data_IF_332091107897
#
_entry.id   IF_332091107897
#
_cell.length_a   1.000
_cell.length_b   1.000
_cell.length_c   1.000
_cell.angle_alpha   90.00
_cell.angle_beta   90.00
_cell.angle_gamma   90.00
#
_symmetry.space_group_name_H-M   'P 1'
#
loop_
_entity.id
_entity.type
_entity.pdbx_description
1 polymer ?
#
# COMPACT_ATOMS: atom_id res chain seq x y z
N UNK A 1 -7.92 -4.26 -1.14
CA UNK A 1 -8.33 -4.63 0.12
C UNK A 1 -9.26 -5.80 0.67
N UNK A 2 -8.75 -6.62 1.57
CA UNK A 2 -9.70 -7.68 2.44
C UNK A 2 -10.77 -7.05 2.46
N UNK A 3 -11.88 -8.45 2.35
CA UNK A 3 -12.92 -8.65 2.74
C UNK A 3 -13.01 -8.76 4.00
N UNK A 4 -14.26 -8.77 5.02
CA UNK A 4 -14.20 -9.68 6.21
C UNK A 4 -14.03 -11.25 6.65
N UNK A 5 -14.60 -11.66 5.47
CA UNK A 5 -14.74 -13.18 5.18
C UNK A 5 -12.77 -13.89 4.36
N UNK A 6 -11.98 -12.81 4.24
CA UNK A 6 -10.88 -13.12 3.74
C UNK A 6 -9.99 -12.82 4.17
N UNK A 7 -10.46 -11.58 5.80
CA UNK A 7 -9.37 -11.61 6.92
C UNK A 7 -9.30 -12.56 7.94
N UNK A 8 -10.77 -12.99 8.12
CA UNK A 8 -10.62 -14.53 8.89
C UNK A 8 -10.15 -15.59 8.54
N UNK A 9 -10.55 -15.91 7.18
CA UNK A 9 -9.63 -17.16 6.56
C UNK A 9 -8.09 -16.34 6.84
N UNK A 10 -7.70 -15.68 6.32
CA UNK A 10 -5.91 -15.81 6.01
C UNK A 10 -5.55 -15.21 7.19
N UNK A 11 -5.89 -13.85 8.48
CA UNK A 11 -5.15 -13.87 9.15
C UNK A 11 -5.79 -14.03 10.56
N UNK A 12 -6.75 -14.87 10.65
CA UNK A 12 -7.46 -15.24 12.16
C UNK A 12 -8.05 -16.51 11.77
N UNK A 13 -7.37 -17.64 11.38
CA UNK A 13 -8.30 -18.92 10.78
C UNK A 13 -8.71 -19.45 12.12
N UNK A 14 -10.22 -20.13 12.28
CA UNK A 14 -10.60 -20.89 13.08
C UNK A 14 -11.25 -19.95 14.45
N UNK A 15 -11.01 -18.80 14.33
CA UNK A 15 -11.83 -17.94 15.24
C UNK A 15 -13.18 -17.42 15.20
N UNK A 16 -13.99 -18.02 13.93
CA UNK A 16 -14.97 -17.33 13.69
C UNK A 16 -15.64 -18.86 12.86
N UNK A 17 -16.86 -19.35 13.19
CA UNK A 17 -16.88 -20.44 12.38
C UNK A 17 -18.47 -19.92 11.63
N UNK A 18 -18.85 -20.14 10.29
CA UNK A 18 -20.07 -19.86 9.77
C UNK A 18 -21.29 -20.74 10.38
N UNK A 19 -22.11 -20.39 10.30
CA UNK A 19 -23.78 -20.58 10.73
C UNK A 19 -24.18 -21.43 9.49
N UNK A 20 -25.30 -21.87 9.42
CA UNK A 20 -26.33 -22.31 8.74
C UNK A 20 -27.16 -20.56 7.90
N UNK A 21 -27.16 -19.47 8.65
CA UNK A 21 -27.67 -18.54 8.34
C UNK A 21 -26.14 -17.66 7.50
N UNK A 22 -26.42 -17.36 6.38
CA UNK A 22 -25.76 -15.86 5.57
C UNK A 22 -25.30 -15.61 6.38
N UNK A 23 -23.63 -14.77 6.21
CA UNK A 23 -23.28 -13.69 6.78
C UNK A 23 -23.25 -13.99 8.57
N UNK A 24 -24.05 -14.76 9.04
CA UNK A 24 -23.71 -15.28 10.53
C UNK A 24 -22.95 -15.68 11.06
N UNK A 25 -21.71 -15.39 11.77
CA UNK A 25 -20.86 -16.53 12.31
C UNK A 25 -21.03 -16.66 13.53
N UNK A 26 -20.00 -17.40 14.64
CA UNK A 26 -20.07 -17.89 15.64
C UNK A 26 -18.60 -17.33 15.98
N UNK A 27 -18.35 -16.60 16.80
CA UNK A 27 -17.21 -16.64 17.39
C UNK A 27 -16.57 -17.75 18.64
N UNK A 28 -15.65 -18.60 18.20
CA UNK A 28 -15.15 -19.45 18.63
C UNK A 28 -15.18 -19.77 20.10
N UNK A 29 -14.37 -18.60 20.59
CA UNK A 29 -14.00 -17.91 22.04
C UNK A 29 -15.34 -17.72 23.03
N UNK A 30 -16.50 -17.61 22.51
CA UNK A 30 -17.75 -17.44 22.90
C UNK A 30 -19.03 -18.67 23.17
N UNK A 31 -19.54 -18.47 23.83
CA UNK A 31 -20.76 -19.03 24.75
C UNK A 31 -22.20 -18.81 23.34
N UNK A 32 -21.95 -18.86 23.00
CA UNK A 32 -23.49 -17.88 21.89
C UNK A 32 -23.39 -18.00 20.51
N UNK A 33 -24.21 -18.98 19.82
CA UNK A 33 -24.16 -18.96 18.46
C UNK A 33 -24.79 -18.17 17.46
N UNK A 34 -23.89 -17.39 16.40
CA UNK A 34 -24.43 -16.48 15.27
C UNK A 34 -24.54 -14.92 15.40
N UNK A 35 -23.70 -15.30 16.70
CA UNK A 35 -23.39 -13.64 17.39
C UNK A 35 -22.58 -12.39 16.76
N UNK A 36 -21.73 -12.41 16.14
CA UNK A 36 -21.47 -12.14 14.70
C UNK A 36 -21.98 -12.15 12.98
N UNK A 37 -22.39 -10.94 12.70
CA UNK A 37 -22.99 -10.51 11.69
C UNK A 37 -22.56 -9.22 10.58
N UNK A 38 -22.04 -10.06 9.48
CA UNK A 38 -21.29 -9.08 8.67
C UNK A 38 -22.78 -7.84 7.91
N UNK A 39 -22.19 -6.94 7.31
CA UNK A 39 -22.87 -6.13 6.69
C UNK A 39 -21.80 -5.63 5.40
N UNK A 40 -23.01 -4.92 5.12
CA UNK A 40 -22.20 -4.19 3.38
C UNK A 40 -21.61 -5.01 2.59
N UNK A 41 -22.09 -6.19 2.30
CA UNK A 41 -21.37 -7.05 1.42
C UNK A 41 -20.17 -7.55 1.34
N UNK A 42 -19.91 -7.74 2.70
CA UNK A 42 -18.71 -8.09 3.43
C UNK A 42 -17.93 -6.75 3.76
N UNK A 43 -17.61 -5.92 3.73
CA UNK A 43 -17.08 -5.08 4.35
C UNK A 43 -16.83 -4.67 5.99
N UNK A 44 -17.92 -4.54 6.63
CA UNK A 44 -17.89 -4.51 8.03
C UNK A 44 -18.64 -5.71 9.01
N UNK A 45 -18.07 -6.13 9.93
CA UNK A 45 -18.48 -7.01 11.00
C UNK A 45 -18.81 -6.23 12.18
N UNK A 46 -20.12 -6.69 12.80
CA UNK A 46 -20.74 -6.65 14.47
C UNK A 46 -20.69 -7.51 14.79
N UNK A 47 -20.04 -7.42 16.38
CA UNK A 47 -19.90 -8.77 17.47
C UNK A 47 -20.97 -8.49 18.52
N UNK A 48 -21.86 -9.45 18.72
CA UNK A 48 -22.56 -9.29 19.87
C UNK A 48 -21.78 -10.11 20.87
N UNK A 49 -20.58 -11.33 20.54
CA UNK A 49 -20.85 -11.86 21.51
C UNK A 49 -19.17 -11.41 22.60
N UNK A 50 -20.04 -11.34 23.53
CA UNK A 50 -19.41 -10.72 25.04
C UNK A 50 -17.67 -10.78 25.70
N UNK A 51 -17.00 -11.76 24.93
CA UNK A 51 -15.93 -12.35 24.86
C UNK A 51 -15.27 -12.25 23.73
N UNK A 52 -15.84 -11.83 22.58
CA UNK A 52 -15.08 -11.03 21.10
C UNK A 52 -14.18 -10.18 21.36
N UNK A 53 -12.46 -10.21 21.09
CA UNK A 53 -12.41 -8.52 20.78
C UNK A 53 -12.98 -7.80 20.11
N UNK A 54 -14.31 -7.81 19.51
CA UNK A 54 -14.45 -6.86 18.49
C UNK A 54 -15.96 -6.96 19.07
N UNK A 55 -16.20 -6.85 20.38
CA UNK A 55 -17.71 -7.14 20.99
C UNK A 55 -18.20 -5.64 20.97
N UNK A 56 -19.24 -5.57 20.02
CA UNK A 56 -19.82 -4.09 20.18
C UNK A 56 -19.48 -2.79 19.49
N UNK A 57 -18.45 -3.55 18.67
CA UNK A 57 -17.69 -2.53 17.81
C UNK A 57 -18.62 -2.96 16.40
N UNK A 58 -18.71 -1.92 15.69
CA UNK A 58 -18.61 -2.10 14.02
C UNK A 58 -17.05 -2.13 13.26
N UNK A 59 -16.60 -3.33 13.12
CA UNK A 59 -15.14 -3.11 12.20
C UNK A 59 -14.90 -3.04 11.48
N UNK A 60 -14.35 -2.58 10.41
CA UNK A 60 -14.03 -3.52 9.10
C UNK A 60 -12.82 -4.37 8.91
N UNK A 61 -12.15 -5.11 8.17
CA UNK A 61 -11.17 -6.01 7.93
C UNK A 61 -9.99 -5.67 8.59
N UNK A 62 -9.39 -4.64 8.68
CA UNK A 62 -8.05 -3.95 9.31
C UNK A 62 -8.33 -4.07 10.73
N UNK A 63 -9.33 -4.00 10.99
CA UNK A 63 -9.71 -3.50 12.73
C UNK A 63 -10.22 -5.06 13.37
N UNK A 64 -10.72 -5.72 12.60
CA UNK A 64 -11.34 -7.10 12.98
C UNK A 64 -9.70 -7.74 13.17
N UNK A 65 -8.51 -8.01 12.40
CA UNK A 65 -7.44 -8.29 12.29
C UNK A 65 -6.69 -7.72 13.31
N UNK A 66 -6.99 -6.92 13.51
CA UNK A 66 -6.13 -5.73 14.58
C UNK A 66 -6.45 -5.90 16.07
N UNK A 67 -7.69 -5.94 16.31
CA UNK A 67 -7.83 -5.93 17.80
C UNK A 67 -7.82 -7.81 18.16
N UNK A 68 -7.94 -8.87 17.65
CA UNK A 68 -7.68 -10.50 17.54
C UNK A 68 -6.19 -10.35 17.86
N UNK A 69 -5.21 -9.80 17.21
CA UNK A 69 -4.09 -10.26 16.91
C UNK A 69 -2.91 -9.62 18.16
N UNK A 70 -3.74 -8.23 18.20
CA UNK A 70 -2.95 -6.78 18.77
C UNK A 70 -3.71 -6.23 19.89
N UNK A 71 -4.58 -6.39 19.99
CA UNK A 71 -5.99 -5.44 20.81
C UNK A 71 -5.23 -5.91 22.38
N UNK A 72 -4.33 -6.81 22.68
CA UNK A 72 -4.09 -7.04 24.02
C UNK A 72 -2.89 -6.17 24.35
N UNK A 73 -2.55 -5.42 23.35
CA UNK A 73 -1.63 -4.69 23.51
C UNK A 73 -1.56 -3.03 23.86
N UNK A 74 -3.22 -2.71 23.81
CA UNK A 74 -3.50 -1.84 23.72
C UNK A 74 -4.15 -1.50 25.47
N UNK A 75 -3.88 -1.99 26.89
CA UNK A 75 -4.00 -1.93 27.77
C UNK A 75 -3.76 -0.98 28.74
N UNK A 76 -2.43 -0.01 28.34
CA UNK A 76 -1.69 1.19 28.65
C UNK A 76 -2.50 2.59 27.61
N UNK A 77 -2.95 2.35 27.15
CA UNK A 77 -3.35 3.38 26.18
C UNK A 77 -4.42 4.38 27.25
N UNK A 78 -4.09 6.14 27.08
CA UNK A 78 -4.23 6.58 28.03
C UNK A 78 -5.75 7.35 27.11
N UNK A 79 -6.76 7.62 27.70
CA UNK A 79 -8.16 7.93 27.04
C UNK A 79 -8.21 9.41 26.52
N UNK A 80 -8.48 9.03 25.22
CA UNK A 80 -8.31 10.37 24.20
C UNK A 80 -7.42 10.31 23.32
N UNK A 81 -6.56 9.17 23.83
CA UNK A 81 -5.40 9.05 22.15
C UNK A 81 -6.12 8.64 21.33
N UNK A 82 -5.70 8.92 20.05
CA UNK A 82 -6.14 8.73 18.64
C UNK A 82 -5.78 7.57 18.35
N UNK A 83 -6.23 6.23 17.51
CA UNK A 83 -6.07 5.16 17.54
C UNK A 83 -5.08 4.81 16.42
N UNK A 84 -4.88 5.79 15.48
CA UNK A 84 -3.73 5.57 15.12
C UNK A 84 -2.28 5.81 15.76
N UNK A 85 -2.29 5.64 17.30
CA UNK A 85 -1.17 5.85 18.06
C UNK A 85 -1.37 4.81 19.07
N UNK A 86 -2.11 4.31 18.79
CA UNK A 86 -2.13 2.66 19.54
C UNK A 86 -1.35 1.55 19.28
N UNK A 87 -0.31 1.19 19.87
CA UNK A 87 0.46 -0.08 19.79
C UNK A 87 -0.01 -1.13 19.05
N UNK A 88 -1.79 -1.64 19.23
CA UNK A 88 -2.33 -2.45 18.67
C UNK A 88 -2.26 -2.00 16.77
N UNK A 89 -2.02 -0.37 16.55
CA UNK A 89 -2.70 -0.17 15.18
C UNK A 89 -1.50 0.12 14.63
N UNK A 90 -0.18 0.42 15.34
CA UNK A 90 1.34 0.06 14.72
C UNK A 90 1.78 -1.07 14.20
N UNK A 91 1.43 -2.29 15.22
CA UNK A 91 1.41 -3.55 14.69
C UNK A 91 0.97 -3.98 13.53
N UNK A 92 -0.51 -3.39 13.53
CA UNK A 92 -1.22 -4.11 12.29
C UNK A 92 -0.82 -3.49 11.15
N UNK A 93 -0.17 -1.62 10.85
CA UNK A 93 0.15 -1.26 9.86
C UNK A 93 1.32 -1.52 9.79
N UNK A 94 2.09 -2.43 10.49
CA UNK A 94 3.06 -3.01 9.80
C UNK A 94 2.96 -4.25 9.28
N UNK A 95 1.86 -5.10 9.57
CA UNK A 95 1.77 -6.64 9.29
C UNK A 95 1.34 -5.84 7.69
N UNK A 96 0.36 -5.21 7.65
CA UNK A 96 -0.60 -4.64 6.35
C UNK A 96 0.67 -4.52 5.42
N UNK A 97 1.60 -3.76 5.69
CA UNK A 97 2.71 -3.16 4.87
C UNK A 97 3.58 -4.59 4.08
N UNK A 98 3.68 -5.28 5.09
CA UNK A 98 4.63 -6.15 4.58
C UNK A 98 3.17 -7.63 3.81
N UNK A 99 1.97 -7.61 3.62
CA UNK A 99 1.07 -8.17 2.75
C UNK A 99 1.50 -8.00 1.29
N UNK A 100 1.67 -8.70 0.49
CA UNK A 100 2.01 -8.15 -0.79
C UNK A 100 0.50 -7.60 -1.39
N UNK A 101 -0.61 -7.96 -0.94
CA UNK A 101 -1.89 -7.54 -1.96
C UNK A 101 -2.16 -5.95 -1.22
N UNK A 102 -1.66 -5.91 0.38
CA UNK A 102 -1.94 -4.81 0.75
C UNK A 102 -0.98 -3.71 -0.34
N UNK A 103 0.14 -3.95 -0.01
CA UNK A 103 1.63 -3.40 -0.83
C UNK A 103 1.61 -3.33 -2.03
N UNK A 104 0.48 -3.98 -2.87
CA UNK A 104 0.52 -4.15 -4.08
C UNK A 104 -0.84 -2.57 -4.63
N UNK A 105 -1.96 -2.64 -3.44
CA UNK A 105 -2.99 -2.12 -3.52
C UNK A 105 -2.40 -0.60 -3.16
N UNK A 106 -1.99 -0.25 -2.29
CA UNK A 106 -0.96 1.16 -2.02
C UNK A 106 -0.20 2.08 -3.09
N UNK A 107 0.39 0.51 -3.25
CA UNK A 107 1.31 0.99 -4.91
C UNK A 107 0.85 2.05 -6.08
N UNK A 108 -0.24 1.33 -6.48
CA UNK A 108 -1.41 1.65 -7.10
C UNK A 108 -2.28 3.06 -6.76
N UNK A 109 -2.51 3.21 -5.48
CA UNK A 109 -3.09 4.31 -5.15
C UNK A 109 -2.40 5.14 -4.85
N UNK A 110 -0.76 5.42 -4.72
CA UNK A 110 0.22 6.27 -4.56
C UNK A 110 0.97 6.81 -6.09
N UNK A 111 0.81 5.27 -7.06
CA UNK A 111 0.79 5.69 -8.81
C UNK A 111 -0.69 6.72 -9.19
N UNK A 112 -1.44 6.41 -8.92
CA UNK A 112 -2.66 7.17 -9.22
C UNK A 112 -2.83 8.40 -9.04
N UNK A 113 -2.56 8.85 -7.50
CA UNK A 113 -2.60 10.27 -6.87
C UNK A 113 -1.77 10.74 -7.62
N UNK A 114 -0.01 10.32 -7.99
CA UNK A 114 0.86 11.04 -8.33
C UNK A 114 1.05 11.00 -9.48
N UNK A 115 0.08 10.59 -10.85
CA UNK A 115 -0.28 10.79 -12.14
C UNK A 115 -1.23 11.88 -12.11
N UNK A 116 -2.07 12.35 -11.12
CA UNK A 116 -2.62 13.81 -10.81
C UNK A 116 -1.54 14.84 -10.93
N UNK A 117 -0.70 14.87 -10.15
CA UNK A 117 0.31 15.69 -10.07
C UNK A 117 1.88 15.98 -11.07
N UNK A 118 1.95 15.22 -12.18
CA UNK A 118 2.03 15.04 -13.51
C UNK A 118 1.10 15.36 -14.46
N UNK A 119 -0.16 15.33 -14.49
CA UNK A 119 -0.54 15.70 -15.75
C UNK A 119 -0.27 16.65 -16.06
N UNK A 120 0.08 16.59 -17.87
CA UNK A 120 0.07 17.92 -18.64
C UNK A 120 -0.85 17.64 -19.85
N UNK A 121 -1.48 18.53 -20.46
CA UNK A 121 -2.65 18.51 -21.55
C UNK A 121 -2.28 17.29 -22.62
N UNK A 122 -1.29 17.15 -22.73
CA UNK A 122 -1.26 16.68 -23.76
C UNK A 122 -0.46 14.90 -24.00
N UNK A 123 -0.55 14.42 -22.61
CA UNK A 123 -0.17 12.96 -22.67
C UNK A 123 -0.98 11.96 -22.90
N UNK A 124 -1.25 11.31 -23.92
CA UNK A 124 -1.97 10.21 -23.96
C UNK A 124 -1.66 9.08 -22.89
N UNK A 125 -2.85 9.04 -22.11
CA UNK A 125 -2.76 8.70 -20.50
C UNK A 125 -2.26 6.78 -21.22
N UNK A 126 -1.56 6.27 -20.78
CA UNK A 126 -0.93 5.25 -20.85
C UNK A 126 -2.19 4.45 -20.68
N UNK A 127 -2.44 3.32 -21.16
CA UNK A 127 -3.40 2.13 -21.27
C UNK A 127 -3.53 1.44 -19.73
N UNK A 128 -4.53 0.85 -20.00
CA UNK A 128 -4.89 0.80 -18.28
C UNK A 128 -4.48 -0.72 -17.59
N UNK A 129 -3.25 -1.15 -17.98
CA UNK A 129 -2.63 -2.57 -18.32
C UNK A 129 -1.56 -1.98 -18.14
N UNK A 130 -0.60 -1.30 -16.39
CA UNK A 130 0.09 -1.32 -16.70
C UNK A 130 1.67 -2.77 -15.36
N UNK A 131 2.18 -2.88 -16.29
CA UNK A 131 2.74 -4.22 -15.08
C UNK A 131 3.64 -3.49 -14.40
N UNK A 132 3.12 -3.66 -12.68
CA UNK A 132 3.56 -3.12 -11.93
C UNK A 132 4.23 -4.23 -10.14
N UNK A 133 4.05 -5.56 -11.48
CA UNK A 133 5.02 -6.76 -10.06
C UNK A 133 6.20 -6.98 -9.92
N UNK A 134 6.63 -5.43 -10.63
CA UNK A 134 8.53 -5.62 -10.70
C UNK A 134 8.05 -4.05 -9.10
N UNK A 135 7.79 -3.27 -8.72
CA UNK A 135 7.33 -2.87 -7.26
C UNK A 135 7.93 -3.82 -6.00
N UNK A 136 7.50 -4.96 -6.29
CA UNK A 136 7.88 -5.84 -5.45
C UNK A 136 9.42 -6.56 -5.38
N UNK A 137 10.20 -5.43 -6.06
CA UNK A 137 11.25 -6.18 -6.20
C UNK A 137 12.19 -5.14 -5.67
N UNK A 138 11.67 -3.45 -5.06
CA UNK A 138 12.30 -2.42 -4.60
C UNK A 138 12.30 -3.00 -3.21
N UNK A 139 13.16 -2.53 -2.50
CA UNK A 139 13.91 -2.98 -1.12
C UNK A 139 13.12 -1.55 -0.31
N UNK A 140 12.76 -2.45 0.87
CA UNK A 140 11.81 -1.45 1.80
C UNK A 140 13.11 -1.47 3.28
N UNK A 141 12.70 -0.41 3.37
CA UNK A 141 12.95 -0.32 5.58
C UNK A 141 12.10 -1.20 6.02
N UNK A 142 13.43 -1.16 7.58
CA UNK A 142 11.99 -1.69 8.41
C UNK A 142 10.96 -1.29 8.91
N UNK A 143 10.42 0.49 8.46
CA UNK A 143 8.81 0.52 8.42
C UNK A 143 8.12 0.46 7.34
N UNK A 144 8.45 -0.39 6.52
CA UNK A 144 7.91 -0.72 4.69
C UNK A 144 7.86 0.28 4.06
N UNK A 145 8.52 1.17 4.13
CA UNK A 145 9.02 2.30 3.13
C UNK A 145 9.85 1.88 2.05
N UNK A 146 9.89 2.54 1.00
CA UNK A 146 11.18 2.03 -0.62
C UNK A 146 11.95 3.07 -0.06
N UNK A 147 13.51 2.22 0.42
CA UNK A 147 14.45 2.41 0.76
C UNK A 147 14.99 3.37 -0.53
N UNK A 148 15.88 4.84 -0.25
CA UNK A 148 16.49 5.21 -1.25
C UNK A 148 17.72 5.00 -1.35
N UNK A 149 17.80 3.82 -2.65
CA UNK A 149 18.83 3.31 -2.76
C UNK A 149 19.09 2.91 -4.62
N UNK A 150 20.49 3.37 -4.51
CA UNK A 150 20.88 3.26 -6.42
C UNK A 150 20.00 2.14 -6.64
N UNK A 151 19.88 0.91 -6.38
CA UNK A 151 19.58 -0.51 -6.89
C UNK A 151 17.65 0.19 -6.82
N UNK A 152 17.06 1.13 -5.95
CA UNK A 152 15.96 1.22 -6.10
C UNK A 152 15.34 2.22 -7.59
N UNK A 153 16.67 3.30 -7.75
CA UNK A 153 16.36 4.01 -8.62
C UNK A 153 16.65 3.98 -10.20
N UNK A 154 17.19 2.88 -9.65
CA UNK A 154 17.74 1.83 -11.51
C UNK A 154 16.33 1.23 -11.98
N UNK A 155 16.20 0.34 -10.87
CA UNK A 155 15.09 -0.65 -11.21
C UNK A 155 13.44 0.14 -11.51
N UNK A 156 13.57 1.73 -10.93
CA UNK A 156 12.74 2.57 -11.58
C UNK A 156 12.87 3.48 -12.81
N UNK A 157 14.13 3.25 -12.91
CA UNK A 157 14.61 4.47 -14.74
C UNK A 157 14.13 2.96 -16.08
N UNK A 158 14.35 1.68 -15.22
CA UNK A 158 14.13 0.84 -16.06
C UNK A 158 12.85 0.07 -16.49
N UNK A 159 11.77 0.57 -15.24
CA UNK A 159 10.52 -0.17 -15.71
C UNK A 159 9.24 0.32 -15.57
N UNK A 160 9.75 1.74 -15.37
CA UNK A 160 8.26 2.78 -14.64
C UNK A 160 8.18 3.52 -16.26
N UNK A 161 6.83 2.98 -17.07
CA UNK A 161 6.06 3.54 -17.77
C UNK A 161 6.12 4.65 -18.13
N UNK A 162 6.21 5.38 -17.70
CA UNK A 162 6.60 6.88 -18.00
C UNK A 162 8.16 7.29 -18.54
N UNK A 163 9.35 6.07 -17.63
CA UNK A 163 10.75 6.21 -18.09
C UNK A 163 11.34 5.41 -19.13
N UNK A 164 10.71 4.22 -18.82
CA UNK A 164 11.20 2.51 -19.56
C UNK A 164 11.39 3.42 -20.85
N UNK A 165 13.43 3.34 -21.34
CA UNK A 165 13.49 3.43 -22.98
C UNK A 165 13.55 4.83 -23.04
N UNK A 166 13.64 5.67 -22.23
CA UNK A 166 13.41 7.34 -22.53
C UNK A 166 15.06 7.86 -21.71
N UNK A 167 15.34 7.17 -21.01
CA UNK A 167 17.17 7.61 -20.42
C UNK A 167 17.76 6.44 -20.75
N UNK A 168 18.62 6.95 -21.50
CA UNK A 168 20.11 6.04 -21.76
C UNK A 168 21.27 6.43 -21.44
N UNK A 169 22.31 5.26 -21.56
CA UNK A 169 23.50 5.60 -21.53
C UNK A 169 24.52 6.03 -22.77
N UNK A 170 24.53 7.09 -23.21
CA UNK A 170 25.52 7.33 -24.04
C UNK A 170 26.98 6.81 -24.29
N UNK A 171 27.36 5.55 -24.75
CA UNK A 171 28.81 4.64 -24.23
C UNK A 171 29.73 5.91 -24.61
N UNK A 172 29.64 6.27 -25.74
CA UNK A 172 30.80 7.08 -26.78
C UNK A 172 30.89 8.60 -26.16
N UNK A 173 29.94 8.88 -25.13
CA UNK A 173 30.08 10.62 -25.35
C UNK A 173 30.11 10.65 -23.20
N UNK A 174 30.00 8.78 -22.94
CA UNK A 174 30.33 8.54 -21.20
C UNK A 174 29.20 9.56 -20.58
N UNK A 175 27.89 9.95 -21.24
CA UNK A 175 27.27 10.39 -20.70
C UNK A 175 25.42 9.87 -20.41
N UNK A 176 24.57 10.08 -19.30
CA UNK A 176 23.13 10.14 -19.60
C UNK A 176 22.45 11.10 -20.27
N UNK A 177 21.71 10.01 -21.29
CA UNK A 177 20.76 10.76 -22.54
C UNK A 177 19.44 10.57 -22.68
N UNK A 178 18.47 12.04 -22.49
CA UNK A 178 17.16 11.81 -22.80
C UNK A 178 16.59 11.85 -24.17
N UNK A 179 15.70 10.74 -23.89
CA UNK A 179 15.70 10.35 -25.64
C UNK A 179 13.61 10.81 -25.43
N UNK A 180 13.93 11.99 -26.02
CA UNK A 180 12.27 13.15 -25.89
C UNK A 180 11.73 13.16 -24.44
N UNK A 181 10.37 13.57 -24.26
CA UNK A 181 9.99 13.53 -23.25
C UNK A 181 10.04 12.68 -21.92
N UNK A 182 9.97 13.37 -20.73
CA UNK A 182 10.21 12.66 -19.05
C UNK A 182 8.98 13.60 -18.67
N UNK A 183 8.35 12.71 -17.58
CA UNK A 183 7.42 13.40 -16.70
C UNK A 183 7.88 15.15 -16.51
N UNK A 184 8.76 15.32 -15.98
CA UNK A 184 9.52 17.01 -15.64
C UNK A 184 9.90 17.98 -16.25
N UNK A 185 9.90 17.44 -18.09
CA UNK A 185 10.34 17.91 -19.22
C UNK A 185 9.31 17.39 -20.26
N UNK A 186 8.88 18.67 -21.14
CA UNK A 186 7.99 18.19 -21.87
C UNK A 186 8.70 18.20 -23.40
N UNK A 187 9.93 18.68 -23.49
CA UNK A 187 10.86 18.74 -24.36
C UNK A 187 10.37 17.41 -25.57
N UNK A 188 10.54 16.97 -26.69
CA UNK A 188 10.53 16.25 -27.41
C UNK A 188 11.87 15.74 -28.34
N UNK A 189 13.01 15.82 -27.69
CA UNK A 189 14.38 16.23 -28.26
C UNK A 189 15.22 15.01 -27.55
N UNK A 190 16.48 14.61 -28.68
CA UNK A 190 17.45 13.98 -27.79
C UNK A 190 18.22 14.86 -27.30
N UNK A 191 18.34 14.93 -26.12
CA UNK A 191 19.64 15.77 -25.37
C UNK A 191 19.89 14.77 -24.15
N UNK A 192 21.64 15.70 -23.91
CA UNK A 192 22.00 15.28 -22.70
C UNK A 192 21.19 15.24 -21.27
N UNK A 193 21.68 14.59 -20.83
CA UNK A 193 21.11 14.43 -18.66
C UNK A 193 21.74 15.50 -17.76
N UNK A 194 21.07 16.34 -17.48
CA UNK A 194 21.72 17.50 -16.87
C UNK A 194 21.41 17.53 -14.88
N UNK A 195 22.00 18.08 -14.23
CA UNK A 195 21.41 18.85 -13.12
C UNK A 195 20.12 19.09 -13.01
N UNK A 196 19.21 19.77 -14.11
CA UNK A 196 17.62 20.02 -14.21
C UNK A 196 17.19 18.34 -13.92
N UNK A 197 17.86 17.26 -14.88
CA UNK A 197 16.91 16.14 -14.62
C UNK A 197 17.12 15.33 -13.93
N UNK A 198 18.48 15.43 -12.64
CA UNK A 198 18.49 15.12 -11.42
C UNK A 198 17.09 15.61 -10.40
N UNK A 199 17.20 16.98 -9.89
CA UNK A 199 16.42 17.74 -9.81
C UNK A 199 14.60 17.33 -10.18
N UNK A 200 14.50 16.97 -11.24
CA UNK A 200 13.38 16.28 -12.15
C UNK A 200 12.98 14.95 -11.32
N UNK A 201 14.02 14.12 -11.91
CA UNK A 201 14.03 12.66 -11.41
C UNK A 201 13.71 12.18 -9.93
N UNK A 202 14.46 13.14 -8.77
CA UNK A 202 14.13 12.65 -7.62
C UNK A 202 12.78 13.52 -7.29
N UNK A 203 12.02 14.81 -7.46
CA UNK A 203 11.02 14.67 -7.69
C UNK A 203 9.82 13.75 -7.90
N UNK A 204 10.47 13.20 -9.02
CA UNK A 204 9.83 12.46 -9.75
C UNK A 204 9.87 10.94 -8.60
N UNK A 205 10.35 10.68 -7.91
CA UNK A 205 10.86 9.23 -7.54
C UNK A 205 10.35 9.27 -6.28
N UNK A 206 10.16 10.62 -5.25
CA UNK A 206 9.59 11.12 -4.26
C UNK A 206 7.93 10.86 -4.23
N UNK A 207 7.49 11.60 -5.35
CA UNK A 207 6.00 11.80 -5.34
C UNK A 207 5.13 10.25 -5.73
N UNK A 208 6.08 9.88 -7.09
CA UNK A 208 5.09 8.72 -7.20
C UNK A 208 5.80 7.10 -6.65
N UNK A 209 6.83 6.93 -6.12
CA UNK A 209 7.37 5.78 -5.37
C UNK A 209 7.94 6.29 -3.63
N UNK A 210 7.60 7.51 -3.29
CA UNK A 210 7.69 7.88 -1.98
C UNK A 210 9.49 7.58 -1.83
N UNK A 211 10.31 7.40 -2.51
CA UNK A 211 11.93 7.31 -2.18
C UNK A 211 12.49 9.00 -1.43
N UNK A 212 11.84 8.79 -0.06
CA UNK A 212 12.54 9.99 0.46
C UNK A 212 13.72 9.70 1.60
N UNK A 213 14.68 10.24 1.15
CA UNK A 213 15.63 10.78 2.04
C UNK A 213 15.78 11.22 3.40
N UNK A 214 16.04 10.76 4.38
CA UNK A 214 16.12 11.16 5.51
C UNK A 214 17.13 12.60 5.08
N UNK A 215 16.85 13.68 5.60
CA UNK A 215 18.00 15.19 5.58
C UNK A 215 18.78 14.31 7.03
#
# INVERSE_FOLDING_TARGET
SYTITQAMEKFIPGMYEETAVPGRYTYTGGSTVGGAVIYDGDLFLYSHHATDPCSGLLVNALDLVRLHMFGDKDGEVKEGTPVSKYPSFMMMSRMAQDDPKVSELLSKERYEQAKEAFKTPEQKEPGPDYDLSWLSKLTKDGNGRYEKTINNAVLVLENDPLLKGRIVTDEFASCGMVLGRVPWDQRDEKRRWTDVDDAGYYRYVEVFYGLTGRE
#
